data_IF_262784828107
#
_entry.id   IF_262784828107
#
_cell.length_a   1.000
_cell.length_b   1.000
_cell.length_c   1.000
_cell.angle_alpha   90.00
_cell.angle_beta   90.00
_cell.angle_gamma   90.00
#
_symmetry.space_group_name_H-M   'P 1'
#
loop_
_entity.id
_entity.type
_entity.pdbx_description
1 polymer ?
#
# COMPACT_ATOMS: atom_id res chain seq x y z
N UNK A 1 -5.49 -18.21 -15.69
CA UNK A 1 -5.86 -18.76 -14.24
C UNK A 1 -4.85 -18.00 -13.52
N UNK A 2 -4.30 -16.80 -13.47
CA UNK A 2 -3.42 -16.10 -12.69
C UNK A 2 -4.24 -14.61 -12.25
N UNK A 3 -5.21 -14.65 -13.40
CA UNK A 3 -5.86 -12.83 -12.76
C UNK A 3 -6.55 -12.66 -11.64
N UNK A 4 -7.35 -14.26 -11.70
CA UNK A 4 -8.20 -14.35 -11.06
C UNK A 4 -7.79 -13.89 -9.44
N UNK A 5 -6.40 -14.64 -9.40
CA UNK A 5 -6.32 -15.03 -7.35
C UNK A 5 -5.79 -13.18 -7.15
N UNK A 6 -4.81 -12.76 -7.97
CA UNK A 6 -4.73 -11.45 -8.25
C UNK A 6 -5.96 -10.42 -7.68
N UNK A 7 -7.51 -10.98 -8.70
CA UNK A 7 -8.36 -10.26 -7.89
C UNK A 7 -8.63 -10.38 -6.71
N UNK A 8 -8.68 -11.52 -6.33
CA UNK A 8 -9.07 -11.65 -4.69
C UNK A 8 -8.48 -11.42 -4.03
N UNK A 9 -6.89 -10.89 -4.07
CA UNK A 9 -6.04 -10.52 -3.00
C UNK A 9 -6.33 -9.06 -2.71
N UNK A 10 -6.70 -7.91 -4.22
CA UNK A 10 -6.87 -7.26 -4.47
C UNK A 10 -8.67 -6.57 -3.83
N UNK A 11 -9.48 -7.60 -3.94
CA UNK A 11 -10.44 -7.51 -3.08
C UNK A 11 -10.42 -7.55 -1.40
N UNK A 12 -9.94 -8.43 -0.97
CA UNK A 12 -9.64 -8.82 0.42
C UNK A 12 -9.09 -7.23 0.47
N UNK A 13 -8.19 -7.00 0.25
CA UNK A 13 -7.08 -5.45 0.57
C UNK A 13 -8.59 -4.53 0.85
N UNK A 14 -9.46 -4.02 -0.21
CA UNK A 14 -10.52 -3.33 -0.49
C UNK A 14 -11.43 -3.53 0.43
N UNK A 15 -11.71 -4.73 1.12
CA UNK A 15 -12.29 -5.21 2.29
C UNK A 15 -12.09 -4.85 4.02
N UNK A 16 -10.62 -5.13 3.78
CA UNK A 16 -10.03 -4.25 4.61
C UNK A 16 -10.13 -2.93 5.17
N UNK A 17 -9.71 -1.89 4.03
CA UNK A 17 -9.54 -0.57 4.19
C UNK A 17 -10.92 -0.02 4.36
N UNK A 18 -11.99 -0.77 3.34
CA UNK A 18 -13.24 -0.07 3.48
C UNK A 18 -13.66 0.44 4.97
N UNK A 19 -13.09 -0.39 6.11
CA UNK A 19 -13.40 -0.34 7.47
C UNK A 19 -13.08 0.68 8.11
N UNK A 20 -11.76 0.89 7.70
CA UNK A 20 -10.70 2.12 8.31
C UNK A 20 -10.95 3.92 7.69
N UNK A 21 -10.74 4.17 8.51
CA UNK A 21 -10.71 6.18 7.56
C UNK A 21 -9.12 6.22 7.61
N UNK A 22 -9.33 6.11 6.39
CA UNK A 22 -7.62 6.57 5.54
C UNK A 22 -7.69 7.79 5.12
N UNK A 23 -6.87 8.30 4.74
CA UNK A 23 -6.61 9.67 4.23
C UNK A 23 -5.42 10.83 5.13
N UNK A 24 -5.10 11.62 5.44
CA UNK A 24 -4.01 12.50 5.79
C UNK A 24 -4.58 13.88 5.90
N UNK A 25 -6.15 13.77 5.75
CA UNK A 25 -6.56 15.12 6.58
C UNK A 25 -6.51 15.22 7.93
N UNK A 26 -5.96 16.41 8.51
CA UNK A 26 -5.57 15.94 9.94
C UNK A 26 -6.38 16.63 11.09
N UNK A 27 -7.53 17.63 9.66
CA UNK A 27 -8.79 18.80 10.69
C UNK A 27 -9.96 17.67 10.90
N UNK A 28 -9.97 16.60 10.14
CA UNK A 28 -11.36 15.48 10.78
C UNK A 28 -10.40 14.30 11.25
N UNK A 29 -9.48 14.08 12.05
CA UNK A 29 -8.51 13.07 12.78
C UNK A 29 -8.55 12.05 11.99
N UNK A 30 -8.10 11.86 10.64
CA UNK A 30 -7.70 11.06 9.44
C UNK A 30 -6.11 10.52 9.80
N UNK A 31 -6.03 9.52 10.30
CA UNK A 31 -4.68 9.24 10.85
C UNK A 31 -3.90 8.15 9.97
N UNK A 32 -5.03 7.28 9.63
CA UNK A 32 -4.44 5.78 8.80
C UNK A 32 -3.41 6.19 7.41
N UNK A 33 -2.58 5.84 7.19
CA UNK A 33 -1.90 6.08 6.06
C UNK A 33 -1.86 5.14 5.46
N UNK A 34 -1.84 4.85 4.20
CA UNK A 34 -1.70 3.55 3.96
C UNK A 34 -1.23 3.72 2.09
N UNK A 35 0.48 2.73 1.79
CA UNK A 35 1.04 2.56 0.86
C UNK A 35 1.42 0.94 0.11
N UNK A 36 1.23 0.62 -0.67
CA UNK A 36 1.15 -0.45 -1.56
C UNK A 36 2.34 -0.51 -2.29
N UNK A 37 3.48 -1.45 -1.57
CA UNK A 37 4.47 -1.92 -3.14
C UNK A 37 3.79 -3.46 -3.49
N UNK A 38 4.62 -3.21 -4.65
CA UNK A 38 3.99 -4.68 -4.99
C UNK A 38 5.28 -5.41 -5.24
N UNK A 39 5.50 -6.93 -4.82
CA UNK A 39 6.53 -7.35 -5.32
C UNK A 39 6.28 -8.63 -6.09
N UNK A 40 7.22 -8.62 -7.31
CA UNK A 40 7.40 -9.35 -8.76
C UNK A 40 8.74 -9.62 -8.50
N UNK A 41 9.47 -9.64 -9.94
CA UNK A 41 10.97 -10.43 -10.54
C UNK A 41 11.27 -8.47 -10.09
N UNK A 42 10.56 -7.05 -10.47
CA UNK A 42 10.90 -5.77 -9.90
C UNK A 42 9.86 -5.60 -9.00
N UNK A 43 10.46 -5.26 -7.78
CA UNK A 43 9.42 -4.92 -6.73
C UNK A 43 8.88 -3.29 -7.02
N UNK A 44 8.14 -2.91 -7.30
CA UNK A 44 7.65 -1.71 -7.53
C UNK A 44 6.76 -0.37 -5.89
N UNK A 45 7.02 0.23 -6.11
CA UNK A 45 6.51 1.60 -4.95
C UNK A 45 4.99 2.18 -5.52
N UNK A 46 3.94 1.43 -5.58
CA UNK A 46 2.75 2.04 -6.09
C UNK A 46 2.20 3.02 -6.19
N UNK A 47 2.29 3.06 -4.77
CA UNK A 47 1.40 4.40 -4.24
C UNK A 47 1.80 4.40 -3.03
N UNK A 48 2.60 5.82 -2.21
CA UNK A 48 3.57 5.97 -1.07
C UNK A 48 2.30 6.29 0.17
N UNK A 49 2.58 6.36 1.48
CA UNK A 49 2.06 6.98 2.47
C UNK A 49 0.59 7.91 2.40
N UNK A 50 1.66 9.14 1.53
CA UNK A 50 0.93 10.34 1.65
C UNK A 50 -0.20 10.59 0.17
N UNK A 51 -0.11 9.44 -0.73
CA UNK A 51 -0.91 9.64 -1.95
C UNK A 51 -2.53 9.70 -1.73
N UNK A 52 -3.02 8.94 -0.63
CA UNK A 52 -4.66 8.24 -0.31
C UNK A 52 -4.95 10.08 0.10
N UNK A 53 -6.15 10.45 -0.38
CA UNK A 53 -6.72 11.97 0.87
C UNK A 53 -7.68 11.28 1.43
N UNK A 54 -8.49 10.50 1.06
CA UNK A 54 -9.24 9.46 1.29
C UNK A 54 -9.81 7.77 1.22
N UNK A 55 -10.77 7.71 2.28
CA UNK A 55 -11.12 6.04 2.39
C UNK A 55 -11.78 6.34 1.04
N UNK A 56 -12.75 6.89 0.00
CA UNK A 56 -13.53 7.26 -0.94
C UNK A 56 -12.76 7.40 -2.07
N UNK A 57 -11.45 8.10 -2.23
CA UNK A 57 -10.55 8.39 -3.35
C UNK A 57 -10.07 6.62 -3.30
N UNK A 58 -9.25 5.45 -2.25
CA UNK A 58 -8.74 4.67 -2.26
C UNK A 58 -9.73 3.77 -2.98
N UNK A 59 -10.98 3.72 -2.72
CA UNK A 59 -11.57 2.56 -3.15
C UNK A 59 -12.33 2.90 -4.85
N UNK A 60 -12.24 4.08 -5.11
CA UNK A 60 -12.32 4.18 -6.24
C UNK A 60 -11.11 4.69 -7.41
N UNK A 61 -9.82 4.45 -6.82
CA UNK A 61 -8.85 4.61 -7.85
C UNK A 61 -7.79 3.47 -7.61
N UNK A 62 -7.78 2.89 -6.67
CA UNK A 62 -6.83 1.66 -6.05
C UNK A 62 -6.88 0.55 -7.14
N UNK A 63 -5.53 0.37 -7.85
CA UNK A 63 -5.10 -0.60 -9.12
C UNK A 63 -3.86 -0.98 -8.47
N UNK A 64 -4.41 -2.39 -8.79
CA UNK A 64 -2.88 -3.06 -8.51
C UNK A 64 -2.98 -4.32 -9.66
N UNK A 65 -1.80 -3.96 -10.18
CA UNK A 65 -1.91 -4.86 -11.78
C UNK A 65 -1.40 -6.18 -11.56
N UNK A 66 -1.95 -7.46 -11.86
CA UNK A 66 -0.55 -8.68 -12.11
C UNK A 66 0.21 -8.36 -12.53
N UNK A 67 1.58 -8.57 -12.00
CA UNK A 67 2.67 -8.78 -12.78
C UNK A 67 3.29 -10.16 -13.04
N UNK A 68 3.00 -10.55 -14.20
CA UNK A 68 3.28 -11.98 -14.68
C UNK A 68 5.05 -12.04 -14.63
N UNK A 69 5.32 -11.47 -14.48
CA UNK A 69 7.10 -11.41 -14.61
C UNK A 69 7.34 -13.09 -13.27
N UNK A 70 8.17 -14.07 -13.85
CA UNK A 70 8.41 -15.07 -12.72
C UNK A 70 9.61 -14.30 -11.58
N UNK A 71 9.11 -14.86 -10.47
CA UNK A 71 9.72 -14.20 -8.97
C UNK A 71 9.40 -13.48 -8.28
N UNK A 72 9.18 -13.80 -7.20
CA UNK A 72 9.51 -12.47 -6.18
C UNK A 72 10.15 -12.46 -5.23
N UNK A 73 11.06 -11.11 -5.90
CA UNK A 73 12.30 -11.20 -5.54
C UNK A 73 12.02 -9.99 -4.33
N UNK A 74 11.48 -11.11 -3.38
CA UNK A 74 11.81 -10.05 -1.92
C UNK A 74 12.84 -9.52 -1.33
N UNK A 75 13.74 -10.05 -1.40
CA UNK A 75 15.00 -9.32 -1.35
C UNK A 75 15.97 -8.35 -2.35
N UNK A 76 15.48 -8.36 -3.48
CA UNK A 76 15.33 -7.10 -4.14
C UNK A 76 14.35 -5.72 -3.62
N UNK A 77 14.42 -5.17 -3.63
CA UNK A 77 15.09 -3.52 -3.56
C UNK A 77 15.26 -2.75 -3.18
N UNK A 78 16.64 -2.23 -2.23
CA UNK A 78 16.90 -1.58 -1.25
C UNK A 78 15.93 -0.14 -1.18
N UNK A 79 16.27 0.37 -2.73
CA UNK A 79 15.72 1.61 -3.27
C UNK A 79 14.45 1.68 -2.71
N UNK A 80 13.72 1.06 -3.31
CA UNK A 80 11.86 1.07 -3.32
C UNK A 80 11.03 0.80 -1.78
N UNK A 81 12.54 0.16 -1.22
CA UNK A 81 12.03 -0.36 0.78
C UNK A 81 12.45 1.54 1.49
N UNK A 82 13.63 1.76 0.56
CA UNK A 82 14.00 3.21 1.26
C UNK A 82 13.05 4.29 1.17
N UNK A 83 12.64 4.04 0.15
CA UNK A 83 11.33 5.14 -0.36
C UNK A 83 9.73 5.00 0.70
N UNK A 84 9.71 3.78 0.47
CA UNK A 84 8.64 3.39 1.38
C UNK A 84 8.62 3.51 2.91
N UNK A 85 10.09 3.09 3.75
CA UNK A 85 10.67 3.52 4.79
C UNK A 85 11.32 4.69 5.17
N UNK A 86 11.29 5.50 4.01
CA UNK A 86 11.41 7.58 4.05
C UNK A 86 10.47 7.81 4.77
N UNK A 87 8.87 7.19 4.40
CA UNK A 87 7.74 8.00 4.21
C UNK A 87 7.18 7.42 5.72
N UNK A 88 7.47 5.61 6.25
CA UNK A 88 6.96 5.29 7.44
C UNK A 88 7.71 5.78 8.36
N UNK A 89 9.13 6.09 8.27
CA UNK A 89 9.71 6.94 9.47
C UNK A 89 9.13 8.15 9.59
N UNK A 90 8.88 9.06 8.16
CA UNK A 90 8.19 10.24 8.96
C UNK A 90 7.21 10.20 9.46
N UNK A 91 6.15 9.37 9.34
CA UNK A 91 4.72 8.69 9.98
C UNK A 91 5.04 8.45 11.11
N UNK A 92 6.08 7.50 11.40
CA UNK A 92 5.98 7.16 12.89
C UNK A 92 6.78 8.14 14.37
N UNK A 93 7.68 9.03 13.35
CA UNK A 93 8.37 10.24 13.98
C UNK A 93 6.66 11.36 14.52
N UNK A 94 5.84 11.06 13.89
CA UNK A 94 4.65 12.35 14.82
C UNK A 94 3.79 10.72 15.23
N UNK A 95 4.19 9.76 15.63
CA UNK A 95 3.32 9.39 16.89
C UNK A 95 2.47 8.12 16.06
N UNK A 96 2.86 8.23 14.92
CA UNK A 96 2.46 7.25 14.13
C UNK A 96 2.49 6.01 14.49
N UNK A 97 1.28 4.57 14.26
CA UNK A 97 2.44 3.34 14.09
C UNK A 97 2.03 2.63 12.85
N UNK A 98 2.94 1.56 12.52
CA UNK A 98 3.24 1.14 11.05
C UNK A 98 3.07 -0.34 11.34
N UNK A 99 1.69 -0.72 10.09
CA UNK A 99 1.65 -2.34 10.23
C UNK A 99 2.09 -2.76 8.77
N UNK A 100 2.57 -4.13 9.00
CA UNK A 100 3.05 -4.90 7.53
C UNK A 100 2.53 -5.64 7.81
N UNK A 101 1.16 -5.99 6.31
CA UNK A 101 0.81 -7.21 5.81
C UNK A 101 1.58 -7.34 4.46
N UNK A 102 1.58 -9.11 4.62
CA UNK A 102 2.58 -9.39 3.94
C UNK A 102 1.68 -10.78 3.70
N UNK A 103 1.79 -11.95 2.91
CA UNK A 103 1.57 -13.19 2.25
C UNK A 103 2.82 -13.80 2.56
#
# INVERSE_FOLDING_TARGET
MTTYRMGDAVAFIKGVLRKMTVGDDTSHMMKTRVGFIRFASDPQLLYNLSHWKSTSQLMKDLKIEYDGSDGANIKADEIVYVEARKEAEKFKANGGEIITIGG
#
